data_IF_344201589512
#
_entry.id   IF_344201589512
#
_cell.length_a   1.000
_cell.length_b   1.000
_cell.length_c   1.000
_cell.angle_alpha   90.00
_cell.angle_beta   90.00
_cell.angle_gamma   90.00
#
_symmetry.space_group_name_H-M   'P 1'
#
loop_
_entity.id
_entity.type
_entity.pdbx_description
1 polymer ?
#
# COMPACT_ATOMS: atom_id res chain seq x y z
N UNK A 1 -31.82 -14.58 6.01
CA UNK A 1 -30.54 -14.27 4.81
C UNK A 1 -29.55 -13.42 5.31
N UNK A 2 -28.38 -13.91 5.91
CA UNK A 2 -27.06 -13.46 6.39
C UNK A 2 -26.61 -12.46 4.59
N UNK A 3 -27.08 -11.27 5.13
CA UNK A 3 -26.02 -10.19 4.29
C UNK A 3 -24.40 -10.70 3.73
N UNK A 4 -24.41 -10.90 2.74
CA UNK A 4 -22.81 -10.93 2.65
C UNK A 4 -21.98 -10.20 3.41
N UNK A 5 -20.84 -10.21 4.22
CA UNK A 5 -20.07 -9.47 4.48
C UNK A 5 -19.03 -8.55 4.05
N UNK A 6 -19.24 -7.79 3.25
CA UNK A 6 -18.48 -6.54 2.47
C UNK A 6 -17.16 -6.98 3.03
N UNK A 7 -15.95 -7.26 2.06
CA UNK A 7 -14.56 -7.23 1.89
C UNK A 7 -14.20 -6.18 2.78
N UNK A 8 -13.02 -5.86 3.59
CA UNK A 8 -12.85 -4.48 4.14
C UNK A 8 -12.45 -3.73 2.93
N UNK A 9 -13.41 -2.78 2.93
CA UNK A 9 -13.53 -1.79 1.62
C UNK A 9 -12.02 -1.36 2.27
N UNK A 10 -10.85 -0.99 1.19
CA UNK A 10 -9.50 -0.79 1.72
C UNK A 10 -9.77 0.69 0.66
N UNK A 11 -9.86 1.73 1.74
CA UNK A 11 -10.34 3.14 1.34
C UNK A 11 -9.18 3.47 0.87
N UNK A 12 -8.66 3.08 -0.40
CA UNK A 12 -8.04 3.79 -1.37
C UNK A 12 -8.45 5.08 -2.02
N UNK A 13 -7.95 6.18 -2.11
CA UNK A 13 -8.69 7.39 -3.11
C UNK A 13 -9.07 6.73 -4.59
N UNK A 14 -10.30 7.29 -4.95
CA UNK A 14 -10.64 7.07 -5.84
C UNK A 14 -10.12 7.69 -7.66
N UNK A 15 -9.28 7.09 -7.37
CA UNK A 15 -8.67 7.38 -8.77
C UNK A 15 -8.95 7.20 -10.12
N UNK A 16 -8.91 7.68 -11.01
CA UNK A 16 -9.05 7.23 -12.17
C UNK A 16 -7.68 6.08 -12.75
N UNK A 17 -8.29 5.60 -13.75
CA UNK A 17 -7.24 4.54 -14.73
C UNK A 17 -6.37 5.31 -14.87
N UNK A 18 -6.60 6.54 -15.66
CA UNK A 18 -5.43 6.98 -16.23
C UNK A 18 -4.33 7.54 -15.09
N UNK A 19 -4.76 7.99 -14.29
CA UNK A 19 -4.29 8.33 -13.00
C UNK A 19 -3.29 7.37 -12.53
N UNK A 20 -3.70 5.96 -12.18
CA UNK A 20 -2.74 4.85 -11.73
C UNK A 20 -2.34 4.53 -12.83
N UNK A 21 -2.29 4.35 -14.22
CA UNK A 21 -1.63 3.76 -15.26
C UNK A 21 -0.51 4.94 -15.39
N UNK A 22 -0.55 6.62 -15.11
CA UNK A 22 0.72 7.28 -15.47
C UNK A 22 1.54 7.25 -13.66
N UNK A 23 0.74 6.88 -12.48
CA UNK A 23 1.73 6.45 -11.57
C UNK A 23 2.33 5.19 -11.55
N UNK A 24 1.46 3.98 -12.43
CA UNK A 24 2.58 2.38 -12.76
C UNK A 24 3.70 3.15 -13.15
N UNK A 25 3.44 4.05 -14.95
CA UNK A 25 4.89 4.09 -15.93
C UNK A 25 5.46 4.63 -14.97
N UNK A 26 5.66 5.79 -13.93
CA UNK A 26 6.47 5.91 -13.43
C UNK A 26 7.37 5.21 -12.38
N UNK A 27 6.56 4.61 -11.53
CA UNK A 27 7.12 3.44 -11.03
C UNK A 27 7.83 2.66 -11.26
N UNK A 28 7.87 2.23 -12.49
CA UNK A 28 8.27 1.03 -13.73
C UNK A 28 9.16 1.62 -14.47
N UNK A 29 9.58 2.83 -14.32
CA UNK A 29 10.12 3.39 -15.41
C UNK A 29 11.88 2.84 -15.13
N UNK A 30 12.54 2.26 -16.31
CA UNK A 30 13.78 1.59 -16.71
C UNK A 30 13.43 0.59 -15.74
N UNK A 31 12.18 -0.39 -15.49
CA UNK A 31 12.42 -1.74 -14.63
C UNK A 31 12.04 -2.77 -15.79
N UNK A 32 12.84 -3.54 -16.04
CA UNK A 32 13.11 -4.48 -16.85
C UNK A 32 12.69 -6.19 -16.22
N UNK A 33 12.83 -6.26 -14.90
CA UNK A 33 12.63 -7.39 -14.31
C UNK A 33 11.31 -7.01 -13.35
N UNK A 34 10.83 -7.77 -12.86
CA UNK A 34 9.08 -8.25 -11.74
C UNK A 34 9.53 -7.54 -10.31
N UNK A 35 10.94 -7.63 -10.49
CA UNK A 35 12.00 -7.38 -9.30
C UNK A 35 12.37 -5.97 -8.88
N UNK A 36 13.02 -5.44 -9.81
CA UNK A 36 12.94 -4.23 -10.27
C UNK A 36 11.67 -3.62 -10.18
N UNK A 37 10.85 -3.67 -10.83
CA UNK A 37 9.21 -3.11 -10.99
C UNK A 37 8.90 -3.02 -9.22
N UNK A 38 9.06 -4.49 -8.79
CA UNK A 38 8.72 -3.79 -7.26
C UNK A 38 9.68 -3.03 -6.47
N UNK A 39 10.50 -2.82 -6.68
CA UNK A 39 11.93 -1.83 -6.39
C UNK A 39 11.57 -0.37 -6.07
N UNK A 40 10.90 -0.77 -7.81
CA UNK A 40 11.01 1.11 -7.93
C UNK A 40 9.55 0.95 -7.22
N UNK A 41 8.38 0.85 -7.30
CA UNK A 41 6.99 1.04 -6.06
C UNK A 41 7.59 1.19 -4.94
N UNK A 42 8.46 0.14 -4.61
CA UNK A 42 8.80 0.44 -3.12
C UNK A 42 9.01 2.50 -2.80
N UNK A 43 10.54 2.36 -3.94
CA UNK A 43 10.92 3.66 -3.39
C UNK A 43 9.90 4.82 -4.06
N UNK A 44 9.45 4.77 -4.88
CA UNK A 44 7.94 5.82 -4.75
C UNK A 44 7.02 6.33 -3.33
N UNK A 45 6.62 4.50 -2.80
CA UNK A 45 6.06 4.72 -1.79
C UNK A 45 6.65 5.44 -0.79
N UNK A 46 8.08 5.15 -0.62
CA UNK A 46 8.49 5.50 0.76
C UNK A 46 8.75 7.01 0.73
N UNK A 47 9.27 7.42 -0.18
CA UNK A 47 9.20 9.14 -0.56
C UNK A 47 8.53 9.80 -0.84
N UNK A 48 6.66 9.12 -0.86
CA UNK A 48 5.52 10.28 -0.93
C UNK A 48 4.38 10.05 0.14
N UNK A 49 4.56 8.84 0.63
CA UNK A 49 3.90 7.56 1.96
C UNK A 49 4.09 9.09 3.13
N UNK A 50 2.94 10.09 3.62
CA UNK A 50 3.73 10.48 4.54
C UNK A 50 3.40 9.68 5.89
N UNK A 51 4.16 9.50 6.29
CA UNK A 51 4.73 8.71 8.10
C UNK A 51 5.02 9.26 8.77
N UNK A 52 4.23 8.80 10.15
CA UNK A 52 3.81 7.86 10.51
C UNK A 52 1.89 7.92 10.26
N UNK A 53 1.12 7.66 10.05
CA UNK A 53 -0.33 7.67 10.29
C UNK A 53 -0.95 6.22 11.02
N UNK A 54 -2.24 6.99 11.55
CA UNK A 54 -2.77 5.49 12.65
C UNK A 54 -3.91 4.82 11.74
N UNK A 55 -4.28 3.57 12.03
CA UNK A 55 -5.07 2.67 10.91
C UNK A 55 -5.54 1.54 11.99
N UNK A 56 -6.89 1.12 12.12
CA UNK A 56 -7.03 0.11 12.32
C UNK A 56 -7.02 -1.20 11.60
N UNK A 57 -6.07 -2.35 12.26
CA UNK A 57 -5.78 -3.62 11.40
C UNK A 57 -7.09 -4.56 12.77
N UNK A 58 -7.99 -5.14 12.43
CA UNK A 58 -9.11 -6.23 12.89
C UNK A 58 -9.10 -5.81 14.14
N UNK A 59 -10.09 -4.12 13.91
CA UNK A 59 -10.53 -3.54 14.70
C UNK A 59 -9.48 -2.79 15.63
N UNK A 60 -8.04 -2.98 15.89
CA UNK A 60 -7.23 -2.74 16.70
C UNK A 60 -6.19 -1.38 15.91
N UNK A 61 -6.19 -0.16 17.00
CA UNK A 61 -6.06 0.93 16.27
C UNK A 61 -4.16 0.70 16.46
N UNK A 62 -3.31 1.34 15.18
CA UNK A 62 -1.79 0.73 15.41
C UNK A 62 -1.23 1.91 14.23
N UNK A 63 0.22 2.28 14.86
CA UNK A 63 0.70 3.10 13.72
C UNK A 63 1.67 2.85 12.89
N UNK A 64 0.99 3.22 11.65
CA UNK A 64 2.13 2.84 10.48
C UNK A 64 3.29 3.67 10.75
N UNK A 65 5.11 2.88 10.67
CA UNK A 65 5.90 3.92 10.85
C UNK A 65 7.32 3.99 9.44
N UNK A 66 7.02 2.60 9.14
CA UNK A 66 7.98 2.78 7.56
C UNK A 66 7.27 1.86 6.69
N UNK A 67 7.87 1.53 6.01
CA UNK A 67 7.38 0.74 4.67
C UNK A 67 8.91 0.27 4.18
N UNK A 68 9.18 -1.20 3.92
CA UNK A 68 10.18 -1.80 3.67
C UNK A 68 9.61 -3.15 2.98
N UNK A 69 10.66 -3.64 1.94
CA UNK A 69 10.79 -4.74 1.48
C UNK A 69 11.85 -6.27 2.10
N UNK A 70 10.92 -7.51 2.22
CA UNK A 70 11.63 -8.44 2.81
C UNK A 70 12.72 -9.30 1.83
N UNK A 71 13.15 -10.08 2.04
CA UNK A 71 14.40 -10.93 1.36
C UNK A 71 13.31 -11.58 -0.03
N UNK A 72 12.01 -11.69 0.07
CA UNK A 72 11.08 -12.51 -0.78
C UNK A 72 10.53 -11.01 -1.53
N UNK A 73 11.06 -10.12 -1.85
CA UNK A 73 10.42 -9.32 -2.74
C UNK A 73 9.01 -9.00 -2.33
N UNK A 74 8.45 -8.81 -0.67
CA UNK A 74 7.38 -8.71 -0.73
C UNK A 74 7.50 -6.62 -0.21
N UNK A 75 6.67 -6.45 -0.09
CA UNK A 75 6.69 -4.74 0.00
C UNK A 75 5.60 -4.96 1.37
N UNK A 76 6.20 -4.29 2.45
CA UNK A 76 5.41 -4.93 4.02
C UNK A 76 5.32 -3.31 4.39
N UNK A 77 4.46 -2.93 5.30
CA UNK A 77 4.42 -2.27 6.86
C UNK A 77 4.58 -2.55 7.97
N UNK A 78 5.42 -1.63 8.76
CA UNK A 78 5.82 -1.68 9.61
C UNK A 78 4.37 -1.04 11.05
N UNK A 79 3.75 -1.98 11.46
CA UNK A 79 2.78 -1.40 12.20
C UNK A 79 3.42 -1.56 13.74
N UNK A 80 3.05 -0.39 14.60
CA UNK A 80 3.47 -0.65 16.00
C UNK A 80 2.05 -0.44 16.74
N UNK A 81 1.81 -1.17 17.85
CA UNK A 81 0.94 -0.60 19.01
C UNK A 81 1.99 -1.10 20.57
N UNK A 82 2.08 0.09 21.01
CA UNK A 82 2.85 0.10 22.32
C UNK A 82 4.31 -0.53 21.76
N UNK A 83 4.79 -1.41 22.07
CA UNK A 83 6.20 -1.80 22.44
C UNK A 83 5.92 -3.17 21.26
N UNK A 84 4.74 -3.52 20.54
CA UNK A 84 5.05 -4.52 19.96
C UNK A 84 4.99 -3.92 18.36
N UNK A 85 5.34 -4.60 17.58
CA UNK A 85 5.68 -4.35 16.03
C UNK A 85 5.17 -5.42 15.08
N UNK A 86 4.46 -5.51 14.32
CA UNK A 86 4.37 -6.21 13.41
C UNK A 86 4.12 -5.94 11.60
N UNK A 87 4.37 -6.80 10.83
CA UNK A 87 4.64 -6.53 9.21
C UNK A 87 3.24 -7.48 8.96
N UNK A 88 2.98 -6.24 8.17
CA UNK A 88 1.36 -6.29 7.30
C UNK A 88 2.12 -6.27 5.95
N UNK A 89 1.60 -6.83 4.83
CA UNK A 89 1.67 -6.94 3.74
C UNK A 89 1.17 -5.54 2.79
N UNK A 90 1.56 -4.63 2.28
CA UNK A 90 1.35 -3.46 1.55
C UNK A 90 -0.07 -3.79 0.91
N UNK A 91 -0.31 -4.89 0.36
CA UNK A 91 -1.46 -5.02 -0.50
C UNK A 91 -2.55 -5.49 0.57
N UNK A 92 -2.31 -5.72 1.97
CA UNK A 92 -3.10 -6.10 2.99
C UNK A 92 -3.42 -4.63 4.18
N UNK A 93 -2.61 -4.07 3.73
CA UNK A 93 -2.73 -2.87 4.55
C UNK A 93 -3.97 -1.96 4.58
N UNK A 94 -4.68 -1.77 5.23
CA UNK A 94 -6.16 -0.75 5.36
C UNK A 94 -5.35 0.30 5.55
N UNK A 95 -6.02 1.61 4.75
CA UNK A 95 -6.31 3.29 4.75
C UNK A 95 -7.29 3.94 5.75
N UNK A 96 -6.54 4.66 6.60
CA UNK A 96 -7.54 5.68 7.03
C UNK A 96 -8.65 5.98 6.12
N UNK A 97 -9.37 7.10 6.69
CA UNK A 97 -10.53 8.31 5.96
C UNK A 97 -10.05 9.21 6.83
N UNK A 98 -9.35 10.31 6.49
CA UNK A 98 -8.96 10.62 4.81
C UNK A 98 -7.63 9.79 4.61
N UNK A 99 -7.29 8.90 4.02
CA UNK A 99 -6.11 8.20 3.61
C UNK A 99 -4.49 9.96 3.49
N UNK A 100 -3.92 8.75 4.13
CA UNK A 100 -2.09 9.76 4.27
C UNK A 100 -2.22 10.72 2.93
N UNK A 101 -1.28 11.37 2.70
CA UNK A 101 -0.79 11.57 1.28
C UNK A 101 -0.05 10.90 1.29
N UNK A 102 0.34 10.72 -0.22
CA UNK A 102 1.16 9.42 -0.95
C UNK A 102 0.44 8.44 -0.79
N UNK A 103 -1.06 8.17 -0.62
CA UNK A 103 -1.83 6.78 -0.47
C UNK A 103 -1.51 6.40 -1.98
N UNK A 104 -1.75 7.27 -2.69
CA UNK A 104 -1.80 6.84 -4.19
C UNK A 104 -0.80 6.00 -4.99
N UNK A 105 0.29 5.84 -4.07
CA UNK A 105 1.49 5.08 -4.51
C UNK A 105 1.23 2.92 -3.97
N UNK A 106 0.29 3.23 -2.82
CA UNK A 106 -0.27 1.91 -2.47
C UNK A 106 -1.31 1.45 -3.50
N UNK A 107 -2.19 2.21 -3.84
CA UNK A 107 -3.20 2.55 -4.76
C UNK A 107 -2.44 1.66 -6.10
N UNK A 108 -1.72 2.30 -6.91
CA UNK A 108 -0.53 1.86 -7.92
C UNK A 108 0.21 0.97 -7.93
N UNK A 109 0.38 0.52 -6.67
CA UNK A 109 0.94 -1.08 -6.51
C UNK A 109 0.20 -1.95 -6.50
N UNK A 110 -0.93 -2.13 -6.08
CA UNK A 110 -2.40 -2.76 -5.93
C UNK A 110 -2.88 -3.05 -6.80
N UNK A 111 -2.93 -1.80 -7.83
CA UNK A 111 -3.27 -2.08 -9.26
C UNK A 111 -2.48 -2.52 -10.04
N UNK A 112 -1.76 -2.71 -10.20
CA UNK A 112 -0.17 -3.46 -10.89
C UNK A 112 -0.31 -4.61 -10.59
N UNK A 113 -0.21 -5.03 -9.22
CA UNK A 113 0.49 -6.62 -8.96
C UNK A 113 -1.42 -7.29 -9.03
N UNK A 114 -2.42 -6.84 -9.78
CA UNK A 114 -3.70 -7.14 -10.12
C UNK A 114 -3.86 -7.13 -11.39
N UNK A 115 -2.89 -6.61 -12.48
CA UNK A 115 -3.00 -6.35 -13.79
C UNK A 115 -4.25 -5.73 -14.05
N UNK A 116 -4.61 -4.94 -13.44
CA UNK A 116 -5.76 -4.41 -13.39
C UNK A 116 -5.37 -2.92 -13.72
N UNK A 117 -4.54 -2.08 -14.77
CA UNK A 117 -4.39 -1.20 -14.83
C UNK A 117 -4.08 -1.03 -16.58
#
# INVERSE_FOLDING_TARGET
>A
MRKPKTAPETNLPSLSKARLKELIEEAVVDAYTEEEQIVGFLTMIEEHLALPFSVKILGVEVEVEKVDMTLDSQIVAFCRRGNTRQKVAILDLPLPVPAPAGAEWIAAYRCWRRGSW
#
